data_IF_211740887214
#
_entry.id   IF_211740887214
#
_cell.length_a   1.000
_cell.length_b   1.000
_cell.length_c   1.000
_cell.angle_alpha   90.00
_cell.angle_beta   90.00
_cell.angle_gamma   90.00
#
_symmetry.space_group_name_H-M   'P 1'
#
loop_
_entity.id
_entity.type
_entity.pdbx_description
1 polymer ?
#
# COMPACT_ATOMS: atom_id res chain seq x y z
N UNK A 1 14.87 1.00 24.42
CA UNK A 1 15.24 1.18 23.18
C UNK A 1 13.76 0.83 22.29
N UNK A 2 13.54 -0.50 22.22
CA UNK A 2 12.27 -0.56 21.27
C UNK A 2 10.72 0.33 20.75
N UNK A 3 10.33 0.64 21.72
CA UNK A 3 9.50 1.88 21.85
C UNK A 3 10.11 3.00 21.14
N UNK A 4 10.93 3.55 20.90
CA UNK A 4 11.85 4.79 19.82
C UNK A 4 12.11 4.15 18.19
N UNK A 5 12.04 3.13 18.07
CA UNK A 5 12.35 2.36 16.98
C UNK A 5 10.94 2.15 16.52
N UNK A 6 9.80 1.77 17.18
CA UNK A 6 8.82 1.72 16.36
C UNK A 6 7.73 3.00 16.65
N UNK A 7 7.79 4.01 17.12
CA UNK A 7 7.51 5.08 16.52
C UNK A 7 8.30 6.05 15.55
N UNK A 8 9.44 5.36 14.84
CA UNK A 8 9.47 6.02 14.02
C UNK A 8 9.54 5.33 13.03
N UNK A 9 9.41 3.93 12.68
CA UNK A 9 8.80 3.46 11.86
C UNK A 9 7.23 3.25 11.50
N UNK A 10 6.33 3.98 12.88
CA UNK A 10 5.43 4.21 12.34
C UNK A 10 4.97 5.46 11.84
N UNK A 11 5.67 6.71 11.86
CA UNK A 11 6.06 7.68 11.32
C UNK A 11 6.33 7.46 9.96
N UNK A 12 7.37 6.68 9.58
CA UNK A 12 7.66 6.64 8.28
C UNK A 12 6.34 5.96 7.21
N UNK A 13 6.12 4.91 8.16
CA UNK A 13 4.65 4.30 7.40
C UNK A 13 3.98 5.68 6.92
N UNK A 14 3.21 5.82 7.81
CA UNK A 14 2.36 7.01 7.64
C UNK A 14 2.88 8.73 6.58
N UNK A 15 4.36 8.67 6.30
CA UNK A 15 4.43 9.58 5.68
C UNK A 15 4.40 9.49 4.18
N UNK A 16 5.05 7.99 4.07
CA UNK A 16 4.82 7.02 2.62
C UNK A 16 3.14 6.81 2.67
N UNK A 17 2.35 6.34 3.51
CA UNK A 17 1.31 6.66 3.05
C UNK A 17 0.31 8.09 2.78
N UNK A 18 0.73 8.86 3.07
CA UNK A 18 0.44 10.46 2.59
C UNK A 18 0.94 10.63 1.76
N UNK A 19 1.66 10.30 1.09
CA UNK A 19 2.56 10.37 -0.17
C UNK A 19 2.00 9.88 -1.48
N UNK A 20 1.34 8.65 -1.03
CA UNK A 20 0.46 8.01 -2.04
C UNK A 20 -0.50 8.58 -2.12
N UNK A 21 -1.60 8.78 -1.29
CA UNK A 21 -2.35 9.64 -1.22
C UNK A 21 -2.70 11.08 -1.98
N UNK A 22 -1.24 11.92 -1.28
CA UNK A 22 -1.30 12.76 -2.18
C UNK A 22 -1.32 12.80 -4.08
N UNK A 23 -0.22 11.50 -4.34
CA UNK A 23 0.12 11.40 -5.46
C UNK A 23 -1.21 11.03 -6.39
N UNK A 24 -2.11 10.17 -5.74
CA UNK A 24 -3.54 9.99 -6.51
C UNK A 24 -4.23 11.23 -6.45
N UNK A 25 -4.35 12.07 -5.65
CA UNK A 25 -5.08 13.19 -5.30
C UNK A 25 -4.57 14.14 -7.01
N UNK A 26 -3.88 13.91 -7.04
CA UNK A 26 -2.52 14.59 -7.67
C UNK A 26 -2.40 14.32 -9.24
N UNK A 27 -3.62 13.40 -9.61
CA UNK A 27 -3.60 12.23 -10.41
C UNK A 27 -2.41 10.99 -11.10
N UNK A 28 -1.32 11.21 -10.30
CA UNK A 28 0.21 10.74 -10.40
C UNK A 28 -0.42 9.05 -10.27
N UNK A 29 -1.01 7.98 -10.32
CA UNK A 29 -1.64 6.73 -9.97
C UNK A 29 -0.61 5.74 -10.66
N UNK A 30 0.70 6.49 -11.50
CA UNK A 30 1.68 5.76 -12.13
C UNK A 30 2.94 5.97 -10.78
N UNK A 31 2.78 6.84 -10.78
CA UNK A 31 3.70 6.87 -9.51
C UNK A 31 3.30 6.42 -8.24
N UNK A 32 2.28 6.94 -7.75
CA UNK A 32 1.38 6.09 -6.76
C UNK A 32 1.69 4.62 -6.13
N UNK A 33 1.08 4.07 -7.90
CA UNK A 33 1.34 2.63 -7.45
C UNK A 33 2.95 1.90 -7.22
N UNK A 34 3.82 2.52 -8.10
CA UNK A 34 5.12 2.39 -8.08
C UNK A 34 5.50 3.12 -6.10
N UNK A 35 4.90 3.64 -6.18
CA UNK A 35 5.42 4.24 -4.37
C UNK A 35 4.76 2.62 -3.35
N UNK A 36 3.75 2.54 -3.82
CA UNK A 36 2.97 1.32 -3.28
C UNK A 36 3.56 0.16 -3.05
N UNK A 37 4.16 -0.47 -4.19
CA UNK A 37 5.07 -1.72 -4.29
C UNK A 37 6.49 -1.13 -3.47
N UNK A 38 6.83 -0.20 -3.01
CA UNK A 38 8.11 0.09 -2.02
C UNK A 38 7.55 -0.29 -0.63
N UNK A 39 6.24 0.48 -0.36
CA UNK A 39 5.29 -0.03 0.75
C UNK A 39 5.22 -1.30 1.15
N UNK A 40 4.83 -2.01 0.31
CA UNK A 40 4.58 -3.64 0.70
C UNK A 40 6.10 -4.12 0.41
N UNK A 41 6.91 -3.58 -0.19
CA UNK A 41 7.81 -4.08 0.36
C UNK A 41 9.13 -4.48 1.66
N UNK A 42 8.27 -3.09 1.97
CA UNK A 42 8.93 -2.57 3.41
C UNK A 42 8.38 -3.35 4.77
N UNK A 43 6.91 -3.45 4.32
CA UNK A 43 6.03 -3.45 5.64
C UNK A 43 4.72 -4.24 5.44
N UNK A 44 4.78 -4.98 3.93
CA UNK A 44 3.96 -6.25 3.94
C UNK A 44 4.70 -7.50 4.66
N UNK A 45 3.89 -8.16 5.40
CA UNK A 45 4.37 -9.18 5.81
C UNK A 45 4.39 -10.75 4.84
N UNK A 46 3.39 -10.55 4.19
CA UNK A 46 3.54 -11.63 2.65
C UNK A 46 3.97 -11.04 1.61
N UNK A 47 4.66 -12.01 0.81
CA UNK A 47 5.40 -11.70 -0.24
C UNK A 47 3.88 -11.74 -1.42
N UNK A 48 2.56 -12.18 -1.23
CA UNK A 48 1.65 -11.99 -2.14
C UNK A 48 1.26 -10.90 -2.37
N UNK A 49 1.70 -10.11 -1.40
CA UNK A 49 1.36 -8.75 -1.78
C UNK A 49 2.18 -8.00 -2.77
N UNK A 50 3.54 -8.63 -2.75
CA UNK A 50 4.14 -7.56 -3.85
C UNK A 50 3.99 -7.82 -4.88
N UNK A 51 2.98 -9.02 -5.61
CA UNK A 51 2.42 -9.25 -6.87
C UNK A 51 1.18 -8.62 -7.05
N UNK A 52 0.49 -8.21 -5.69
CA UNK A 52 -1.17 -7.15 -5.98
C UNK A 52 -0.45 -6.16 -6.47
N UNK A 53 0.39 -5.32 -6.18
CA UNK A 53 1.11 -4.23 -6.58
C UNK A 53 1.64 -3.89 -7.81
N UNK A 54 2.60 -5.30 -8.90
CA UNK A 54 2.43 -5.22 -10.13
C UNK A 54 1.58 -5.06 -10.61
N UNK A 55 0.49 -6.46 -10.65
CA UNK A 55 -0.83 -6.04 -10.99
C UNK A 55 -1.38 -4.76 -11.24
N UNK A 56 -1.77 -4.19 -10.30
CA UNK A 56 -2.34 -2.34 -10.53
C UNK A 56 -1.39 -1.83 -11.60
N UNK A 57 -0.03 -1.46 -11.69
CA UNK A 57 0.81 -0.83 -12.65
C UNK A 57 0.19 -1.59 -13.69
N UNK A 58 0.36 -3.25 -14.27
CA UNK A 58 0.07 -3.68 -14.87
C UNK A 58 -1.14 -3.00 -15.85
N UNK A 59 -2.41 -3.00 -15.11
CA UNK A 59 -3.72 -2.85 -14.91
C UNK A 59 -3.93 -0.94 -15.41
N UNK A 60 -2.49 -0.27 -14.96
CA UNK A 60 -2.74 0.96 -15.12
C UNK A 60 -1.89 1.33 -16.78
N UNK A 61 -1.04 0.59 -17.05
CA UNK A 61 -0.25 0.47 -18.21
C UNK A 61 -1.48 0.34 -19.38
N UNK A 62 -2.22 -1.15 -19.29
CA UNK A 62 -3.04 -1.25 -19.68
C UNK A 62 -4.58 -0.23 -20.29
N UNK A 63 -4.69 0.40 -19.23
CA UNK A 63 -5.66 1.61 -19.35
C UNK A 63 -4.95 2.73 -20.07
N UNK A 64 -3.74 3.32 -20.18
CA UNK A 64 -3.19 4.43 -20.75
C UNK A 64 -2.82 3.68 -22.10
N UNK A 65 -2.59 2.31 -22.29
CA UNK A 65 -2.53 2.13 -23.79
C UNK A 65 -4.02 1.87 -24.54
N UNK A 66 -4.83 1.85 -24.01
CA UNK A 66 -6.51 1.53 -24.69
C UNK A 66 -6.97 2.78 -25.14
N UNK A 67 -6.33 4.17 -23.74
CA UNK A 67 -6.95 5.25 -23.97
C UNK A 67 -6.11 6.04 -25.59
N UNK A 68 -4.23 5.61 -25.43
CA UNK A 68 -4.01 5.93 -26.48
C UNK A 68 -4.53 5.70 -27.61
N UNK A 69 -4.58 4.38 -28.06
CA UNK A 69 -4.97 3.60 -28.68
C UNK A 69 -6.60 3.83 -29.44
N UNK A 70 -7.27 4.06 -28.80
CA UNK A 70 -8.23 4.60 -28.62
C UNK A 70 -9.32 3.18 -28.92
N UNK A 71 -8.86 2.65 -28.10
CA UNK A 71 -10.06 1.19 -28.07
C UNK A 71 -10.93 1.22 -26.67
N UNK A 72 -10.69 2.34 -26.23
CA UNK A 72 -11.72 1.91 -25.37
C UNK A 72 -12.74 3.68 -25.53
N UNK A 73 -13.92 3.93 -24.73
CA UNK A 73 -14.62 5.03 -25.01
C UNK A 73 -13.34 6.02 -23.43
N UNK A 74 -14.07 7.04 -23.92
CA UNK A 74 -13.64 7.87 -22.49
C UNK A 74 -13.99 7.72 -20.95
N UNK A 75 -15.44 7.16 -21.04
CA UNK A 75 -16.37 6.72 -20.10
C UNK A 75 -15.76 5.61 -19.52
N UNK A 76 -15.03 4.50 -20.27
CA UNK A 76 -14.52 3.42 -19.94
C UNK A 76 -13.23 3.51 -19.46
N UNK A 77 -12.56 4.39 -20.57
CA UNK A 77 -11.08 4.64 -19.58
C UNK A 77 -11.39 5.03 -18.06
N UNK A 78 -11.96 6.23 -18.17
CA UNK A 78 -12.80 6.78 -16.68
C UNK A 78 -13.07 6.22 -15.36
N UNK A 79 -14.03 4.66 -15.56
CA UNK A 79 -14.56 4.15 -14.45
C UNK A 79 -13.49 3.73 -14.59
N UNK A 80 -12.64 2.48 -15.42
CA UNK A 80 -11.37 2.22 -14.99
C UNK A 80 -9.98 2.24 -14.03
N UNK A 81 -10.33 3.71 -14.66
CA UNK A 81 -8.93 4.25 -13.63
C UNK A 81 -10.02 4.77 -12.14
N UNK A 82 -11.04 5.09 -12.58
CA UNK A 82 -11.63 5.03 -10.94
C UNK A 82 -11.77 4.06 -10.24
N UNK A 83 -11.63 2.72 -11.33
CA UNK A 83 -11.99 1.32 -10.00
C UNK A 83 -10.14 1.00 -9.49
N UNK A 84 -9.52 1.60 -10.42
CA UNK A 84 -8.07 1.06 -10.13
C UNK A 84 -7.59 1.73 -8.85
N UNK A 85 -7.80 3.34 -8.91
CA UNK A 85 -8.24 3.96 -7.89
C UNK A 85 -8.47 3.77 -6.55
N UNK A 86 -9.62 2.98 -6.38
CA UNK A 86 -10.39 2.35 -5.40
C UNK A 86 -9.25 1.35 -5.10
N UNK A 87 -9.14 0.74 -5.72
CA UNK A 87 -8.10 -0.84 -5.93
C UNK A 87 -7.19 -0.51 -4.74
N UNK A 88 -6.42 0.86 -4.91
CA UNK A 88 -4.88 1.33 -4.83
C UNK A 88 -5.59 1.69 -3.59
N UNK A 89 -6.46 2.57 -2.61
CA UNK A 89 -6.96 2.69 -1.94
C UNK A 89 -7.11 1.46 -0.58
N UNK A 90 -7.69 0.71 -0.66
CA UNK A 90 -8.33 -0.47 -0.58
C UNK A 90 -6.84 -1.30 0.26
N UNK A 91 -6.21 -1.57 -0.54
CA UNK A 91 -4.28 -2.02 -0.70
C UNK A 91 -4.04 -1.72 0.31
N UNK A 92 -4.01 0.11 -0.01
CA UNK A 92 -3.08 0.89 0.94
C UNK A 92 -3.33 0.53 2.45
N UNK A 93 -4.76 0.54 2.65
CA UNK A 93 -5.55 1.02 4.24
C UNK A 93 -4.93 -0.94 4.14
N UNK A 94 -5.00 -2.05 3.54
CA UNK A 94 -4.88 -3.23 4.08
C UNK A 94 -3.07 -3.31 4.46
N UNK A 95 -2.28 -2.87 3.83
CA UNK A 95 -0.61 -2.93 4.39
C UNK A 95 -0.59 -2.24 5.63
N UNK A 96 -1.35 -1.17 6.14
CA UNK A 96 -1.56 -0.35 7.41
C UNK A 96 -1.70 -1.18 8.35
N UNK A 97 -3.07 -2.03 7.70
CA UNK A 97 -3.74 -2.76 9.01
C UNK A 97 -2.96 -3.86 9.50
N UNK A 98 -2.10 -4.52 8.42
CA UNK A 98 -0.94 -5.48 8.49
C UNK A 98 -0.25 -5.38 9.66
N UNK A 99 0.62 -4.33 9.31
CA UNK A 99 1.65 -3.62 9.95
C UNK A 99 0.92 -3.80 11.29
N UNK A 100 -0.17 -2.71 11.70
CA UNK A 100 -0.45 -2.39 13.13
C UNK A 100 -0.80 -3.68 13.70
N UNK A 101 -1.56 -4.84 13.22
CA UNK A 101 -1.63 -6.04 13.81
C UNK A 101 -0.26 -6.54 14.01
N UNK A 102 0.84 -7.13 13.42
CA UNK A 102 2.18 -7.81 13.55
C UNK A 102 2.82 -6.45 14.88
N UNK A 103 2.47 -5.41 14.64
CA UNK A 103 3.32 -4.73 15.65
C UNK A 103 2.45 -5.09 17.28
N UNK A 104 0.89 -5.12 17.55
CA UNK A 104 -0.02 -5.36 18.22
C UNK A 104 0.83 -6.95 18.44
N UNK A 105 0.81 -7.98 17.74
CA UNK A 105 1.22 -9.31 17.89
C UNK A 105 2.71 -9.66 18.95
N UNK A 106 3.70 -8.80 18.56
CA UNK A 106 4.82 -9.17 19.06
C UNK A 106 5.41 -8.21 20.19
N UNK A 107 4.10 -7.20 20.46
CA UNK A 107 4.17 -6.15 21.89
C UNK A 107 3.05 -7.70 22.86
N UNK A 108 2.33 -8.48 22.16
CA UNK A 108 1.59 -9.39 23.33
C UNK A 108 2.71 -10.49 23.57
N UNK A 109 3.40 -11.12 23.00
CA UNK A 109 4.88 -11.97 22.98
C UNK A 109 5.87 -11.21 23.71
N UNK A 110 6.07 -10.30 23.84
CA UNK A 110 7.11 -10.00 24.94
C UNK A 110 6.80 -9.78 26.21
N UNK A 111 5.23 -9.33 26.35
CA UNK A 111 4.69 -8.86 27.76
C UNK A 111 4.39 -10.52 28.16
N UNK A 112 3.88 -11.35 27.92
CA UNK A 112 3.58 -12.95 28.17
C UNK A 112 5.02 -13.53 28.44
N UNK A 113 6.41 -13.05 27.55
CA UNK A 113 7.57 -13.95 28.23
C UNK A 113 7.79 -13.19 29.26
N UNK A 114 7.84 -12.36 29.56
CA UNK A 114 8.03 -11.60 30.73
C UNK A 114 7.09 -11.94 31.85
N UNK A 115 6.17 -11.94 32.01
CA UNK A 115 5.42 -12.88 32.83
C UNK A 115 5.55 -14.15 32.90
N UNK A 116 6.05 -14.91 32.25
CA UNK A 116 6.59 -16.33 32.30
C UNK A 116 7.73 -16.34 33.67
N UNK A 117 8.67 -15.35 33.54
CA UNK A 117 9.80 -15.50 33.72
C UNK A 117 9.87 -14.49 35.81
N UNK A 118 8.96 -14.49 35.95
CA UNK A 118 8.18 -14.05 37.32
C UNK A 118 7.74 -15.24 37.79
#
# INVERSE_FOLDING_TARGET
MQARDENLERQRLEKIVTEIKNLIADNQLELATKRLGYLAEDFAIDQKRKYETVDFQLRYAEIKTNKRKRLSSQEEVSRSLSSLTFDVFDFLDLIVAEYNNFQLSQFQDIVSKENKKN
#
